data_IF_291078133344
#
_entry.id   IF_291078133344
#
_cell.length_a   1.000
_cell.length_b   1.000
_cell.length_c   1.000
_cell.angle_alpha   90.00
_cell.angle_beta   90.00
_cell.angle_gamma   90.00
#
_symmetry.space_group_name_H-M   'P 1'
#
loop_
_entity.id
_entity.type
_entity.pdbx_description
1 polymer ?
#
# COMPACT_ATOMS: atom_id res chain seq x y z
N UNK A 1 -13.71 0.49 19.35
CA UNK A 1 -12.70 1.85 19.54
C UNK A 1 -12.74 2.63 18.05
N UNK A 2 -12.79 3.74 18.73
CA UNK A 2 -13.32 4.92 18.23
C UNK A 2 -11.86 5.43 17.21
N UNK A 3 -10.90 4.84 17.89
CA UNK A 3 -9.42 5.53 17.41
C UNK A 3 -9.23 4.48 15.92
N UNK A 4 -9.57 3.23 15.98
CA UNK A 4 -9.43 2.29 15.17
C UNK A 4 -10.17 2.81 13.89
N UNK A 5 -11.86 3.79 13.61
CA UNK A 5 -12.43 3.89 12.54
C UNK A 5 -11.61 5.23 12.08
N UNK A 6 -10.71 5.61 12.88
CA UNK A 6 -9.99 6.92 12.18
C UNK A 6 -8.37 6.28 11.63
N UNK A 7 -8.52 4.84 11.18
CA UNK A 7 -7.23 4.18 10.69
C UNK A 7 -8.04 2.85 9.66
N UNK A 8 -7.29 3.39 8.23
CA UNK A 8 -7.44 2.53 7.27
C UNK A 8 -6.21 1.82 6.75
N UNK A 9 -6.63 0.22 6.56
CA UNK A 9 -5.18 -1.05 6.54
C UNK A 9 -5.65 -1.27 4.89
N UNK A 10 -4.39 -1.48 4.38
CA UNK A 10 -4.53 -2.35 3.24
C UNK A 10 -3.21 -3.33 3.76
N UNK A 11 -3.44 -4.48 3.16
CA UNK A 11 -2.90 -5.73 3.80
C UNK A 11 -2.31 -6.48 2.50
N UNK A 12 -0.97 -6.77 2.53
CA UNK A 12 -0.03 -7.35 1.70
C UNK A 12 -1.20 -8.08 0.45
N UNK A 13 -1.73 -8.99 0.86
CA UNK A 13 -2.70 -10.14 -0.03
C UNK A 13 -4.09 -9.32 -0.07
N UNK A 14 -4.66 -8.50 0.37
CA UNK A 14 -5.49 -7.67 0.28
C UNK A 14 -6.45 -7.78 0.93
N UNK A 15 -6.41 -9.04 1.19
CA UNK A 15 -7.60 -9.68 2.70
C UNK A 15 -8.86 -9.40 2.22
N UNK A 16 -9.26 -9.81 0.92
CA UNK A 16 -10.53 -9.60 0.84
C UNK A 16 -11.08 -10.41 1.52
N UNK A 17 -12.67 -10.21 1.88
CA UNK A 17 -13.59 -11.64 2.07
C UNK A 17 -14.42 -12.17 0.63
N UNK A 18 -13.50 -13.58 0.65
CA UNK A 18 -13.99 -14.41 -0.45
C UNK A 18 -15.63 -14.95 -1.07
N UNK A 19 -16.47 -14.42 0.58
CA UNK A 19 -17.71 -14.80 0.65
C UNK A 19 -18.59 -13.62 0.14
N UNK A 20 -17.64 -12.32 -0.42
CA UNK A 20 -18.69 -10.98 -0.71
C UNK A 20 -18.16 -10.89 -2.22
N UNK A 21 -18.72 -9.97 -2.89
CA UNK A 21 -18.34 -9.25 -3.70
C UNK A 21 -18.07 -8.38 -3.43
N UNK A 22 -17.59 -7.35 -4.12
CA UNK A 22 -16.40 -6.36 -4.40
C UNK A 22 -17.69 -5.17 -3.95
N UNK A 23 -18.63 -4.45 -4.10
CA UNK A 23 -19.57 -3.70 -3.43
C UNK A 23 -19.36 -3.99 -1.81
N UNK A 24 -20.13 -5.35 -1.59
CA UNK A 24 -19.91 -5.73 -0.19
C UNK A 24 -18.57 -5.60 0.74
N UNK A 25 -17.22 -6.14 -0.05
CA UNK A 25 -16.48 -5.88 0.53
C UNK A 25 -16.12 -4.27 0.98
N UNK A 26 -16.41 -3.65 0.19
CA UNK A 26 -16.01 -2.02 0.08
C UNK A 26 -17.06 -1.18 1.29
N UNK A 27 -18.14 -2.07 1.17
CA UNK A 27 -19.26 -1.73 1.89
C UNK A 27 -19.05 -2.14 3.61
N UNK A 28 -18.26 -3.27 3.84
CA UNK A 28 -18.56 -3.85 5.02
C UNK A 28 -18.10 -2.81 6.35
N UNK A 29 -17.20 -2.46 6.81
CA UNK A 29 -16.78 -1.50 7.28
C UNK A 29 -17.72 -0.10 7.83
N UNK A 30 -18.67 0.33 6.92
CA UNK A 30 -19.75 1.32 6.63
C UNK A 30 -20.98 0.78 7.32
N UNK A 31 -21.12 -0.59 6.79
CA UNK A 31 -22.21 -1.19 7.47
C UNK A 31 -21.88 -1.33 8.75
N UNK A 32 -21.09 -2.00 9.41
CA UNK A 32 -20.24 -2.58 10.67
C UNK A 32 -20.03 -0.76 12.00
N UNK A 33 -20.18 -0.01 10.97
CA UNK A 33 -19.16 1.34 12.10
C UNK A 33 -20.41 2.44 12.09
N UNK A 34 -21.14 2.45 10.68
CA UNK A 34 -21.85 3.72 11.22
C UNK A 34 -23.98 3.63 10.85
N UNK A 35 -24.06 4.78 11.17
CA UNK A 35 -25.90 4.05 11.05
C UNK A 35 -26.43 4.64 9.82
N UNK A 36 -25.94 4.79 8.50
CA UNK A 36 -25.88 5.10 7.23
C UNK A 36 -27.03 4.03 6.43
N UNK A 37 -27.62 5.03 5.95
CA UNK A 37 -29.07 4.03 5.38
C UNK A 37 -28.28 3.25 4.26
N UNK A 38 -28.88 2.00 3.43
CA UNK A 38 -28.08 1.25 2.50
C UNK A 38 -28.21 2.07 1.19
N UNK A 39 -28.65 3.39 1.06
CA UNK A 39 -28.80 3.83 -0.02
C UNK A 39 -27.48 5.33 0.12
N UNK A 40 -27.09 5.46 1.11
CA UNK A 40 -26.27 6.34 1.22
C UNK A 40 -24.71 5.33 1.39
N UNK A 41 -24.59 4.15 1.85
CA UNK A 41 -23.73 3.29 1.65
C UNK A 41 -23.36 2.80 0.23
N UNK A 42 -24.41 2.24 -0.39
CA UNK A 42 -24.27 2.25 -2.06
C UNK A 42 -23.47 3.31 -2.93
N UNK A 43 -23.58 4.16 -2.55
CA UNK A 43 -23.09 6.05 -3.08
C UNK A 43 -21.95 5.99 -2.39
N UNK A 44 -21.67 5.72 -1.66
CA UNK A 44 -20.23 6.11 -1.00
C UNK A 44 -19.46 4.51 -1.39
N UNK A 45 -19.93 3.81 -1.72
CA UNK A 45 -19.06 2.60 -1.85
C UNK A 45 -18.71 2.42 -3.62
N UNK A 46 -19.64 3.06 -4.51
CA UNK A 46 -19.44 3.54 -6.09
C UNK A 46 -18.25 4.63 -5.66
N UNK A 47 -18.40 5.38 -5.69
CA UNK A 47 -17.36 6.08 -5.39
C UNK A 47 -16.20 6.49 -4.92
N UNK A 48 -16.03 4.87 -3.86
CA UNK A 48 -14.63 4.98 -3.80
C UNK A 48 -14.27 3.88 -4.66
N UNK A 49 -14.95 2.73 -5.10
CA UNK A 49 -14.69 2.40 -6.53
C UNK A 49 -14.12 2.98 -7.87
N UNK A 50 -15.07 4.14 -7.72
CA UNK A 50 -14.41 4.97 -8.96
C UNK A 50 -13.25 5.51 -8.69
N UNK A 51 -12.93 6.21 -7.50
CA UNK A 51 -11.87 6.74 -7.08
C UNK A 51 -10.36 5.87 -7.18
N UNK A 52 -10.77 4.54 -7.48
CA UNK A 52 -9.39 3.70 -7.25
C UNK A 52 -9.30 3.18 -8.78
N UNK A 53 -10.32 3.59 -9.58
CA UNK A 53 -10.76 3.43 -11.30
C UNK A 53 -10.89 1.91 -11.38
N UNK A 54 -12.13 1.49 -10.49
CA UNK A 54 -12.84 0.26 -10.78
C UNK A 54 -14.40 0.47 -10.71
N UNK A 55 -15.26 1.04 -12.41
CA UNK A 55 -16.16 1.24 -12.53
C UNK A 55 -16.89 0.11 -13.19
N UNK A 56 -18.33 -0.56 -12.59
CA UNK A 56 -18.76 -1.32 -13.19
C UNK A 56 -18.44 -3.09 -12.53
N UNK A 57 -17.84 -2.83 -11.55
CA UNK A 57 -16.83 -4.23 -11.05
C UNK A 57 -17.66 -4.35 -9.98
N UNK A 58 -18.54 -4.07 -9.42
CA UNK A 58 -19.14 -4.03 -8.03
C UNK A 58 -20.00 -5.14 -7.54
N UNK A 59 -20.36 -6.11 -8.85
CA UNK A 59 -21.05 -7.73 -8.45
C UNK A 59 -20.18 -8.77 -8.65
N UNK A 60 -18.81 -8.61 -8.90
CA UNK A 60 -17.60 -9.46 -9.45
C UNK A 60 -16.88 -10.10 -7.22
N UNK A 61 -16.86 -11.23 -7.96
CA UNK A 61 -16.26 -11.74 -6.81
C UNK A 61 -14.75 -11.97 -6.78
N UNK A 62 -14.29 -11.66 -6.02
CA UNK A 62 -12.41 -11.34 -5.27
C UNK A 62 -11.75 -12.72 -6.59
N UNK A 63 -12.45 -14.18 -6.37
CA UNK A 63 -12.31 -14.95 -7.68
C UNK A 63 -11.87 -14.19 -8.98
N UNK A 64 -12.77 -13.72 -9.67
CA UNK A 64 -12.77 -12.83 -10.83
C UNK A 64 -11.90 -11.60 -10.79
N UNK A 65 -11.17 -11.22 -10.33
CA UNK A 65 -10.96 -10.32 -10.23
C UNK A 65 -9.12 -10.32 -10.64
N UNK A 66 -8.39 -9.66 -10.91
CA UNK A 66 -7.13 -9.69 -11.09
C UNK A 66 -6.33 -9.22 -10.01
N UNK A 67 -4.94 -9.49 -9.60
CA UNK A 67 -3.87 -8.94 -8.53
C UNK A 67 -4.22 -7.44 -8.01
N UNK A 68 -3.80 -6.98 -9.51
CA UNK A 68 -4.21 -5.48 -9.61
C UNK A 68 -5.73 -5.05 -8.86
N UNK A 69 -6.75 -5.74 -9.69
CA UNK A 69 -7.67 -5.22 -9.30
C UNK A 69 -8.41 -5.45 -7.32
N UNK A 70 -7.93 -6.51 -7.35
CA UNK A 70 -7.80 -7.12 -5.61
C UNK A 70 -7.46 -5.91 -4.62
N UNK A 71 -6.12 -5.60 -5.32
CA UNK A 71 -5.22 -4.29 -4.79
C UNK A 71 -6.08 -3.30 -4.09
N UNK A 72 -6.74 -2.57 -6.01
CA UNK A 72 -7.68 -1.07 -5.90
C UNK A 72 -9.03 -1.59 -4.90
N UNK A 73 -9.50 -2.52 -4.81
CA UNK A 73 -10.85 -3.01 -3.77
C UNK A 73 -10.15 -2.88 -2.65
N UNK A 74 -8.76 -4.02 -2.47
CA UNK A 74 -8.89 -2.87 -0.68
C UNK A 74 -8.11 -1.66 -0.53
N UNK A 75 -7.80 -1.25 -1.37
CA UNK A 75 -7.50 0.61 -1.32
C UNK A 75 -8.96 0.75 -1.03
N UNK A 76 -10.00 0.79 -1.56
CA UNK A 76 -11.40 1.41 -1.62
C UNK A 76 -11.83 0.96 -0.44
N UNK A 77 -11.70 -0.31 0.22
CA UNK A 77 -12.47 -0.55 1.64
C UNK A 77 -11.47 0.24 2.52
N UNK A 78 -10.41 0.11 2.24
CA UNK A 78 -9.54 1.06 3.61
C UNK A 78 -9.89 2.63 3.74
N UNK A 79 -10.07 3.25 2.79
CA UNK A 79 -11.02 4.54 2.67
C UNK A 79 -12.10 4.93 2.77
N UNK A 80 -13.35 3.45 2.91
CA UNK A 80 -14.85 3.59 3.08
C UNK A 80 -15.04 4.90 4.19
N UNK A 81 -14.22 4.54 4.99
CA UNK A 81 -14.58 5.20 6.59
C UNK A 81 -13.95 6.58 6.09
N UNK A 82 -13.56 7.32 5.23
CA UNK A 82 -12.53 8.17 5.47
C UNK A 82 -11.65 8.21 6.37
N UNK A 83 -10.72 7.78 6.55
CA UNK A 83 -9.40 7.57 7.98
C UNK A 83 -8.71 8.72 8.03
N UNK A 84 -8.34 9.11 8.65
CA UNK A 84 -7.03 10.15 8.91
C UNK A 84 -5.86 9.59 8.43
N UNK A 85 -5.54 8.50 8.79
CA UNK A 85 -4.32 7.70 8.41
C UNK A 85 -4.53 6.37 7.54
N UNK A 86 -3.83 5.83 6.78
CA UNK A 86 -3.60 5.09 6.42
C UNK A 86 -2.53 4.10 6.38
N UNK A 87 -2.61 2.62 6.74
CA UNK A 87 -1.29 1.97 6.84
C UNK A 87 -1.35 0.66 5.85
N UNK A 88 -0.27 0.70 5.03
CA UNK A 88 0.39 -0.43 4.07
C UNK A 88 1.23 -1.29 4.29
N UNK A 89 0.44 -2.32 4.25
CA UNK A 89 1.48 -3.99 4.17
C UNK A 89 2.09 -4.02 2.68
N UNK A 90 2.89 -3.34 2.47
CA UNK A 90 3.81 -4.24 1.39
C UNK A 90 2.22 -4.20 -0.07
N UNK A 91 2.20 -2.57 -0.22
CA UNK A 91 1.10 -2.20 -1.23
C UNK A 91 1.05 -2.95 -2.67
N UNK A 92 2.70 -3.09 -3.22
CA UNK A 92 2.90 -3.35 -4.49
C UNK A 92 3.25 -5.16 -4.54
N UNK A 93 3.21 -5.41 -3.62
CA UNK A 93 4.28 -7.29 -3.45
C UNK A 93 3.01 -8.02 -3.97
N UNK A 94 3.73 -8.64 -5.18
CA UNK A 94 3.47 -9.32 -6.47
C UNK A 94 2.97 -8.84 -7.59
N UNK A 95 2.94 -7.74 -7.53
CA UNK A 95 2.53 -6.66 -8.85
C UNK A 95 3.55 -6.92 -9.88
N UNK A 96 3.57 -6.57 -11.36
CA UNK A 96 4.70 -6.61 -11.80
C UNK A 96 4.93 -5.03 -11.72
N UNK A 97 6.15 -4.79 -12.49
CA UNK A 97 6.33 -3.00 -12.42
C UNK A 97 5.28 -2.23 -12.78
N UNK A 98 5.01 -2.72 -13.82
CA UNK A 98 3.60 -1.28 -14.31
C UNK A 98 2.51 -1.26 -13.20
N UNK A 99 2.24 -2.29 -13.05
CA UNK A 99 1.18 -2.67 -12.10
C UNK A 99 1.88 -1.56 -10.53
N UNK A 100 2.63 -2.40 -10.16
CA UNK A 100 3.09 -1.68 -9.31
C UNK A 100 3.46 -0.23 -8.96
N UNK A 101 3.59 0.23 -9.98
CA UNK A 101 3.67 2.16 -10.48
C UNK A 101 2.72 2.54 -10.37
N UNK A 102 1.45 1.83 -10.58
CA UNK A 102 -0.11 2.40 -10.82
C UNK A 102 -0.38 2.37 -9.46
N UNK A 103 -0.27 1.17 -8.79
CA UNK A 103 -0.45 1.43 -7.06
C UNK A 103 -0.13 2.46 -6.52
N UNK A 104 1.68 3.06 -6.86
CA UNK A 104 1.94 3.72 -5.93
C UNK A 104 1.43 5.24 -6.13
N UNK A 105 1.25 5.35 -7.54
CA UNK A 105 0.61 6.87 -8.10
C UNK A 105 -0.88 7.01 -7.39
N UNK A 106 -1.84 5.76 -7.88
CA UNK A 106 -3.02 5.75 -6.58
C UNK A 106 -2.65 6.38 -5.14
N UNK A 107 -1.15 5.49 -4.49
CA UNK A 107 -1.69 5.61 -3.00
C UNK A 107 -1.31 7.54 -3.29
N UNK A 108 -0.31 7.88 -3.58
CA UNK A 108 0.08 8.73 -4.25
C UNK A 108 -1.13 10.16 -4.03
N UNK A 109 -2.07 10.01 -5.17
CA UNK A 109 -3.11 10.48 -5.50
C UNK A 109 -4.20 10.63 -4.47
N UNK A 110 -4.70 9.60 -3.57
CA UNK A 110 -5.30 9.35 -2.38
C UNK A 110 -4.81 10.15 -1.58
N UNK A 111 -3.43 10.28 -1.00
CA UNK A 111 -3.15 11.04 0.32
C UNK A 111 -3.15 12.44 -0.09
N UNK A 112 -2.75 12.89 -1.26
CA UNK A 112 -3.09 14.39 -1.80
C UNK A 112 -4.84 14.92 -1.84
N UNK A 113 -5.30 13.96 -2.26
CA UNK A 113 -7.01 14.52 -2.73
C UNK A 113 -7.57 14.26 -1.31
N UNK A 114 -7.45 13.03 -0.14
CA UNK A 114 -8.39 12.80 1.10
C UNK A 114 -7.61 13.33 2.10
N UNK A 115 -6.45 14.03 1.96
CA UNK A 115 -5.00 14.47 2.82
C UNK A 115 -4.87 13.94 3.87
N UNK A 116 -5.13 12.58 3.98
CA UNK A 116 -4.34 11.31 4.78
C UNK A 116 -2.67 11.70 5.09
N UNK A 117 -2.40 10.99 6.38
CA UNK A 117 -1.54 10.47 6.62
C UNK A 117 -1.57 8.93 6.03
N UNK A 118 -0.39 8.64 5.57
CA UNK A 118 -0.05 7.37 5.25
C UNK A 118 1.40 6.75 6.15
N UNK A 119 1.26 5.98 6.24
CA UNK A 119 2.23 4.71 6.56
C UNK A 119 2.38 3.96 5.67
N UNK A 120 3.95 3.70 4.89
CA UNK A 120 3.61 2.58 3.99
C UNK A 120 5.34 1.96 4.60
N UNK A 121 4.57 0.17 4.48
CA UNK A 121 5.86 -0.92 4.95
C UNK A 121 6.06 -1.49 3.94
N UNK A 122 7.29 -1.41 3.11
CA UNK A 122 7.77 -2.12 1.59
C UNK A 122 9.65 -2.03 2.13
N UNK A 123 9.57 -3.44 1.55
CA UNK A 123 11.32 -3.32 0.85
C UNK A 123 11.02 -2.75 -0.58
N UNK A 124 9.99 -2.49 -1.53
CA UNK A 124 10.40 -1.96 -3.14
C UNK A 124 10.95 -0.69 -2.89
N UNK A 125 11.79 -0.27 -3.30
CA UNK A 125 12.78 0.93 -2.97
C UNK A 125 11.88 2.38 -4.01
N UNK A 126 11.26 1.89 -5.02
CA UNK A 126 11.47 2.13 -6.36
C UNK A 126 9.70 2.77 -5.81
N UNK A 127 8.69 1.95 -5.29
CA UNK A 127 7.76 2.10 -4.89
C UNK A 127 7.64 3.19 -3.44
N UNK A 128 9.03 3.08 -2.45
CA UNK A 128 8.96 3.73 -1.64
C UNK A 128 9.41 5.21 -1.78
N UNK A 129 10.53 5.62 -2.79
CA UNK A 129 10.70 6.66 -3.41
C UNK A 129 10.10 7.23 -4.16
N UNK A 130 8.57 6.87 -4.64
CA UNK A 130 7.57 7.47 -5.65
C UNK A 130 6.45 7.67 -4.32
N UNK A 131 6.08 7.75 -2.96
CA UNK A 131 5.24 7.44 -2.76
C UNK A 131 5.39 8.56 -1.27
N UNK A 132 6.84 8.19 -0.20
CA UNK A 132 7.36 8.80 0.59
C UNK A 132 7.75 10.03 0.56
N UNK A 133 7.24 10.93 1.18
CA UNK A 133 7.75 12.21 1.58
C UNK A 133 8.98 12.30 2.82
N UNK A 134 8.91 11.04 3.41
CA UNK A 134 10.27 10.95 4.51
C UNK A 134 10.44 9.15 4.40
N UNK A 135 11.33 8.77 4.68
CA UNK A 135 11.75 7.18 4.71
C UNK A 135 12.67 6.72 6.25
N UNK A 136 12.22 5.52 6.35
CA UNK A 136 12.62 5.26 7.65
C UNK A 136 13.69 3.82 7.70
N UNK A 137 14.46 3.91 7.49
CA UNK A 137 15.56 2.56 7.24
C UNK A 137 15.03 1.52 8.85
N UNK A 138 14.34 0.34 9.11
CA UNK A 138 14.68 -0.33 10.07
C UNK A 138 15.23 -1.58 9.91
N UNK A 139 16.09 -1.72 11.17
CA UNK A 139 16.86 -2.93 11.26
C UNK A 139 17.01 -3.59 12.87
N UNK A 140 17.06 -5.03 12.93
CA UNK A 140 16.55 -5.38 14.02
C UNK A 140 15.68 -4.88 15.13
N UNK A 141 14.49 -3.97 14.72
CA UNK A 141 13.54 -3.64 15.46
C UNK A 141 14.11 -2.16 15.86
N UNK A 142 14.97 -1.09 15.69
CA UNK A 142 15.61 0.08 15.39
C UNK A 142 15.39 0.73 14.31
N UNK A 143 15.27 1.97 14.43
CA UNK A 143 15.22 3.01 13.15
C UNK A 143 17.00 3.32 13.18
N UNK A 144 17.97 2.81 12.15
CA UNK A 144 18.72 3.04 12.06
C UNK A 144 19.26 4.76 11.06
N UNK A 145 18.14 5.21 10.56
CA UNK A 145 18.05 6.76 9.92
C UNK A 145 16.62 6.35 9.16
N UNK A 146 16.65 7.61 9.62
CA UNK A 146 15.37 8.50 8.87
C UNK A 146 15.64 9.91 8.29
N UNK A 147 15.11 9.77 7.18
CA UNK A 147 14.95 11.50 5.97
C UNK A 147 14.29 11.22 4.90
N UNK A 148 15.13 11.97 3.85
CA UNK A 148 14.80 11.77 2.24
C UNK A 148 14.98 10.66 1.69
N UNK A 149 14.80 10.39 0.58
CA UNK A 149 15.63 9.19 -0.18
C UNK A 149 16.94 9.22 -0.24
N UNK A 150 17.52 10.37 -0.86
CA UNK A 150 18.93 10.84 -1.25
C UNK A 150 19.29 10.56 -0.04
N UNK A 151 18.83 11.36 1.29
CA UNK A 151 19.71 10.59 2.54
C UNK A 151 20.06 9.27 3.16
N UNK A 152 19.11 8.66 2.86
CA UNK A 152 19.30 7.71 3.06
C UNK A 152 20.17 6.91 2.07
N UNK A 153 20.32 6.94 0.86
CA UNK A 153 21.23 6.57 0.06
C UNK A 153 22.36 7.27 0.15
N UNK A 154 22.78 8.06 0.96
CA UNK A 154 24.10 8.93 1.10
C UNK A 154 24.53 8.55 2.75
N UNK A 155 23.89 7.79 3.18
CA UNK A 155 24.01 7.58 4.45
C UNK A 155 25.22 7.04 4.95
N UNK A 156 26.30 7.17 6.50
CA UNK A 156 27.27 6.91 6.64
C UNK A 156 27.17 5.24 6.87
N UNK A 157 26.35 5.30 7.37
CA UNK A 157 25.74 3.30 7.87
C UNK A 157 26.10 2.68 6.50
N UNK A 158 26.63 1.37 6.60
CA UNK A 158 26.69 1.05 5.61
C UNK A 158 25.66 -0.12 4.92
N UNK A 159 24.83 -0.41 6.14
CA UNK A 159 23.67 -1.43 6.14
C UNK A 159 22.70 -0.29 5.05
N UNK A 160 22.21 0.82 5.64
CA UNK A 160 21.38 1.30 4.89
C UNK A 160 22.18 2.06 3.53
N UNK A 161 23.23 2.18 3.76
CA UNK A 161 24.05 2.77 2.18
C UNK A 161 23.56 1.31 1.26
N UNK A 162 23.84 0.03 1.67
CA UNK A 162 23.80 -1.16 0.63
C UNK A 162 22.77 -1.39 0.22
N UNK A 163 21.49 -1.07 1.64
CA UNK A 163 20.20 -1.58 1.07
C UNK A 163 19.30 -0.51 -0.05
N UNK A 164 20.16 0.57 -0.01
CA UNK A 164 19.23 2.01 -0.87
C UNK A 164 20.08 1.67 -2.07
N UNK A 165 21.14 1.19 -2.52
CA UNK A 165 22.13 1.28 -3.46
C UNK A 165 22.08 -0.05 -3.85
N UNK A 166 21.10 -0.91 -3.76
CA UNK A 166 21.33 -2.52 -4.12
C UNK A 166 22.81 -3.13 -4.54
N UNK A 167 23.69 -2.74 -3.17
CA UNK A 167 25.22 -3.41 -3.54
C UNK A 167 24.87 -4.30 -2.55
N UNK A 168 25.43 -5.48 -3.45
CA UNK A 168 25.85 -7.32 -3.23
C UNK A 168 26.18 -7.72 -1.46
N UNK A 169 26.12 -8.29 -0.60
CA UNK A 169 26.73 -8.42 0.48
C UNK A 169 28.20 -8.81 0.34
N UNK A 170 28.42 -8.13 1.37
CA UNK A 170 30.54 -8.69 1.24
C UNK A 170 30.84 -10.47 0.66
N UNK A 171 29.74 -11.25 1.52
CA UNK A 171 29.87 -12.80 1.38
C UNK A 171 29.95 -12.81 -0.18
N UNK A 172 29.35 -12.49 -1.44
CA UNK A 172 29.00 -12.31 -2.33
C UNK A 172 29.91 -11.85 -3.55
N UNK A 173 30.83 -11.03 -2.93
CA UNK A 173 31.82 -10.55 -4.01
C UNK A 173 32.67 -11.61 -4.72
N UNK A 174 32.48 -11.89 -5.70
CA UNK A 174 32.78 -12.99 -6.50
C UNK A 174 34.38 -13.01 -6.42
N UNK A 175 35.74 -13.63 -5.97
CA UNK A 175 36.62 -13.02 -6.05
C UNK A 175 37.12 -13.06 -7.74
N UNK A 176 37.75 -12.00 -8.23
CA UNK A 176 38.21 -12.09 -9.41
C UNK A 176 39.37 -12.62 -9.92
N UNK A 177 39.17 -14.14 -10.49
CA UNK A 177 39.76 -15.30 -10.68
C UNK A 177 39.70 -16.37 -11.00
N UNK A 178 38.80 -16.60 -10.04
CA UNK A 178 38.63 -18.42 -9.84
C UNK A 178 37.78 -19.42 -11.26
N UNK A 179 37.99 -18.18 -12.50
CA UNK A 179 37.27 -18.72 -13.60
C UNK A 179 38.24 -18.20 -14.59
N UNK A 180 39.41 -18.54 -14.87
CA UNK A 180 40.45 -19.16 -15.94
C UNK A 180 40.19 -20.32 -16.44
#
# INVERSE_FOLDING_TARGET
NEERRRMGMVFQYSALFDSMNVKENVAFGLRQHTDLSEEEIENITEGKLHLVGLDDVGDLMPADLSGGMKKRVSLARAIALNPQIILYDEPTAGLDPIRATDISLLIKQMQKEMKVTSIVVTHDLKSAEMVADRMAFLYEGSFLAVGTAEALASSRDYRVKQFMNGLPSEQYTVRAGEFS
#
